data_IF_037892937558
#
_entry.id   IF_037892937558
#
_cell.length_a   1.000
_cell.length_b   1.000
_cell.length_c   1.000
_cell.angle_alpha   90.00
_cell.angle_beta   90.00
_cell.angle_gamma   90.00
#
_symmetry.space_group_name_H-M   'P 1'
#
loop_
_entity.id
_entity.type
_entity.pdbx_description
1 polymer ?
#
# COMPACT_ATOMS: atom_id res chain seq x y z
N UNK A 1 1.20 -19.61 -15.82
CA UNK A 1 0.95 -18.61 -15.73
C UNK A 1 0.19 -18.50 -14.13
N UNK A 2 1.38 -17.21 -13.19
CA UNK A 2 1.18 -17.06 -11.99
C UNK A 2 -0.18 -16.33 -11.71
N UNK A 3 -1.29 -16.93 -10.42
CA UNK A 3 -2.22 -15.96 -11.10
C UNK A 3 -2.16 -15.04 -9.68
N UNK A 4 -2.73 -13.64 -10.03
CA UNK A 4 -2.42 -12.27 -9.44
C UNK A 4 -3.34 -11.99 -8.28
N UNK A 5 -2.68 -11.69 -7.38
CA UNK A 5 -3.52 -11.69 -6.29
C UNK A 5 -3.37 -9.96 -5.53
N UNK A 6 -4.70 -9.40 -5.78
CA UNK A 6 -4.49 -7.50 -5.12
C UNK A 6 -4.79 -7.94 -3.60
N UNK A 7 -4.25 -7.36 -3.14
CA UNK A 7 -4.05 -7.10 -1.52
C UNK A 7 -4.16 -5.43 -1.15
N UNK A 8 -5.93 -5.79 -0.59
CA UNK A 8 -6.27 -4.92 -0.44
C UNK A 8 -7.17 -4.74 1.46
N UNK A 9 -6.78 -3.90 2.33
CA UNK A 9 -7.70 -4.13 3.58
C UNK A 9 -9.08 -4.28 3.39
N UNK A 10 -9.81 -3.33 3.13
CA UNK A 10 -11.71 -2.63 3.20
C UNK A 10 -11.57 -3.04 1.16
N UNK A 11 -12.25 -3.94 0.35
CA UNK A 11 -12.50 -3.94 -1.08
C UNK A 11 -13.21 -3.07 -1.30
N UNK A 12 -14.47 -2.31 -0.16
CA UNK A 12 -15.94 -2.04 -0.41
C UNK A 12 -15.30 -0.61 0.22
N UNK A 13 -14.20 -0.48 0.10
CA UNK A 13 -13.62 1.44 0.62
C UNK A 13 -13.70 2.21 -0.54
N UNK A 14 -14.83 3.30 -0.92
CA UNK A 14 -14.46 4.30 -2.09
C UNK A 14 -13.72 5.36 -2.07
N UNK A 15 -12.81 5.40 -3.17
CA UNK A 15 -11.76 6.02 -3.13
C UNK A 15 -10.72 5.76 -4.41
N UNK A 16 -10.04 6.62 -4.58
CA UNK A 16 -9.13 6.85 -5.81
C UNK A 16 -8.33 5.36 -5.90
N UNK A 17 -7.79 4.51 -5.06
CA UNK A 17 -7.26 3.49 -4.82
C UNK A 17 -8.56 2.17 -5.52
N UNK A 18 -9.82 2.32 -4.91
CA UNK A 18 -11.07 1.48 -5.44
C UNK A 18 -11.06 1.65 -6.84
N UNK A 19 -11.24 2.83 -7.63
CA UNK A 19 -11.43 3.15 -9.14
C UNK A 19 -9.97 2.60 -9.86
N UNK A 20 -8.92 2.68 -9.58
CA UNK A 20 -7.45 2.35 -9.96
C UNK A 20 -7.75 0.89 -10.10
N UNK A 21 -7.84 0.26 -8.83
CA UNK A 21 -8.05 -1.39 -8.82
C UNK A 21 -9.08 -2.02 -9.50
N UNK A 22 -10.06 -1.50 -9.60
CA UNK A 22 -11.25 -1.90 -10.61
C UNK A 22 -10.95 -2.03 -12.34
N UNK A 23 -9.89 -0.78 -12.72
CA UNK A 23 -9.80 -0.51 -13.40
C UNK A 23 -8.91 -1.70 -14.20
N UNK A 24 -7.77 -1.55 -13.34
CA UNK A 24 -6.64 -2.67 -13.67
C UNK A 24 -6.89 -3.98 -13.32
N UNK A 25 -7.95 -4.70 -12.44
CA UNK A 25 -8.68 -5.69 -12.23
C UNK A 25 -9.41 -6.02 -13.72
N UNK A 26 -10.16 -5.28 -14.36
CA UNK A 26 -11.07 -5.30 -15.87
C UNK A 26 -9.73 -5.27 -16.97
N UNK A 27 -9.31 -4.57 -16.91
CA UNK A 27 -7.97 -4.74 -17.99
C UNK A 27 -7.03 -5.74 -18.06
N UNK A 28 -6.57 -6.84 -16.95
CA UNK A 28 -6.01 -7.46 -16.70
C UNK A 28 -6.81 -8.88 -17.21
N UNK A 29 -8.25 -9.12 -16.69
CA UNK A 29 -9.07 -9.95 -17.12
C UNK A 29 -9.41 -9.94 -18.15
N UNK A 30 -9.53 -8.76 -18.93
CA UNK A 30 -9.88 -8.51 -20.52
C UNK A 30 -8.58 -9.09 -21.23
N UNK A 31 -7.19 -9.56 -20.53
CA UNK A 31 -6.04 -9.96 -21.29
C UNK A 31 -6.31 -12.07 -20.84
N UNK A 32 -7.57 -12.01 -20.72
CA UNK A 32 -7.36 -13.68 -19.86
C UNK A 32 -6.39 -14.20 -18.46
N UNK A 33 -5.71 -13.00 -17.92
CA UNK A 33 -5.14 -12.89 -17.03
C UNK A 33 -6.11 -13.33 -15.38
N UNK A 34 -6.21 -14.64 -14.81
CA UNK A 34 -6.87 -14.42 -13.93
C UNK A 34 -6.22 -13.43 -12.55
N UNK A 35 -7.51 -12.87 -11.76
CA UNK A 35 -6.91 -12.32 -10.97
C UNK A 35 -7.93 -12.27 -9.42
N UNK A 36 -7.43 -12.45 -8.37
CA UNK A 36 -8.46 -12.02 -6.93
C UNK A 36 -7.88 -11.24 -5.90
N UNK A 37 -9.23 -10.68 -5.34
CA UNK A 37 -9.11 -9.67 -4.27
C UNK A 37 -8.71 -10.47 -3.10
N UNK A 38 -7.69 -10.30 -1.97
CA UNK A 38 -7.68 -10.70 -0.74
C UNK A 38 -7.50 -9.62 -0.05
N UNK A 39 -8.49 -9.86 0.83
CA UNK A 39 -8.88 -9.12 2.08
C UNK A 39 -8.95 -9.36 3.78
N UNK A 40 -9.04 -8.49 4.68
CA UNK A 40 -8.93 -8.63 5.73
C UNK A 40 -9.86 -9.50 6.39
N UNK A 41 -9.70 -10.62 7.14
CA UNK A 41 -10.79 -11.70 7.46
C UNK A 41 -11.09 -11.14 8.58
N UNK A 42 -10.37 -10.41 9.61
CA UNK A 42 -10.59 -10.31 10.79
C UNK A 42 -11.61 -8.73 11.31
N UNK A 43 -11.63 -8.70 12.39
CA UNK A 43 -12.81 -7.82 13.16
C UNK A 43 -12.32 -6.14 12.82
N UNK A 44 -13.53 -5.96 11.70
CA UNK A 44 -13.44 -4.50 11.05
C UNK A 44 -13.04 -3.26 12.66
N UNK A 45 -13.79 -3.79 13.82
CA UNK A 45 -13.45 -2.75 14.99
C UNK A 45 -11.66 -2.50 15.46
N UNK A 46 -11.28 -3.00 15.14
CA UNK A 46 -9.87 -2.89 15.11
C UNK A 46 -9.12 -2.25 14.74
N UNK A 47 -8.65 -1.11 16.42
CA UNK A 47 -7.53 0.18 15.55
C UNK A 47 -6.97 -0.10 13.97
N UNK A 48 -6.70 1.10 13.38
CA UNK A 48 -5.83 0.74 12.43
C UNK A 48 -4.90 0.16 11.89
N UNK A 49 -3.71 0.65 13.18
CA UNK A 49 -2.22 0.01 13.27
C UNK A 49 -2.34 -1.58 13.53
N UNK A 50 -3.36 -2.09 14.68
CA UNK A 50 -3.09 -3.40 14.64
C UNK A 50 -3.67 -4.22 13.41
N UNK A 51 -5.31 -3.64 12.58
CA UNK A 51 -5.37 -3.49 11.28
C UNK A 51 -4.56 -4.03 9.99
N UNK A 52 -3.67 -2.87 10.15
CA UNK A 52 -2.05 -3.07 9.36
C UNK A 52 -1.24 -4.60 9.50
N UNK A 53 -0.80 -4.63 11.12
CA UNK A 53 -0.23 -5.64 11.05
C UNK A 53 -0.51 -6.98 10.97
N UNK A 54 -1.98 -7.26 11.46
CA UNK A 54 -2.83 -8.44 10.65
C UNK A 54 -2.76 -8.61 9.94
N UNK A 55 -2.98 -7.73 8.92
CA UNK A 55 -3.21 -7.91 7.52
C UNK A 55 -2.57 -8.29 6.63
N UNK A 56 -0.71 -7.59 7.39
CA UNK A 56 0.64 -8.05 6.52
C UNK A 56 0.74 -9.47 7.48
N UNK A 57 0.38 -9.74 8.07
CA UNK A 57 0.70 -11.06 8.85
C UNK A 57 0.13 -12.11 8.21
N UNK A 58 -1.19 -12.13 7.80
CA UNK A 58 -2.36 -12.66 7.82
C UNK A 58 -1.79 -13.35 6.13
N UNK A 59 -1.63 -12.28 5.13
CA UNK A 59 -1.14 -12.23 3.66
C UNK A 59 -0.11 -13.37 3.61
N UNK A 60 0.97 -12.82 4.81
CA UNK A 60 2.33 -13.62 4.35
C UNK A 60 2.44 -14.77 4.55
N UNK A 61 0.82 -15.40 5.75
CA UNK A 61 1.07 -16.47 5.82
C UNK A 61 -0.09 -17.45 4.95
N UNK A 62 -0.94 -17.03 4.08
CA UNK A 62 -1.52 -16.78 2.80
C UNK A 62 -0.64 -17.14 2.00
N UNK A 63 0.09 -16.73 1.53
CA UNK A 63 0.62 -16.55 0.00
C UNK A 63 1.58 -17.80 -0.79
N UNK A 64 0.84 -18.57 -1.61
CA UNK A 64 1.67 -19.68 -2.11
C UNK A 64 2.77 -19.24 -3.33
N UNK A 65 3.12 -20.15 -3.72
CA UNK A 65 4.57 -20.20 -4.70
C UNK A 65 4.07 -19.51 -5.94
N UNK A 66 2.32 -20.20 -6.67
CA UNK A 66 2.11 -19.98 -7.91
C UNK A 66 1.36 -18.69 -7.67
N UNK A 67 1.28 -17.49 -6.90
CA UNK A 67 0.83 -16.58 -6.11
C UNK A 67 1.05 -15.29 -6.41
N UNK A 68 1.07 -14.10 -7.20
CA UNK A 68 1.49 -12.94 -7.62
C UNK A 68 1.05 -11.88 -6.97
N UNK A 69 1.70 -11.52 -5.69
CA UNK A 69 0.87 -10.31 -4.88
C UNK A 69 1.26 -8.98 -5.49
N UNK A 70 0.19 -8.08 -5.98
CA UNK A 70 -0.30 -6.82 -5.73
C UNK A 70 -0.33 -6.08 -4.76
N UNK A 71 0.20 -5.17 -3.89
CA UNK A 71 -0.59 -4.86 -2.64
C UNK A 71 -0.99 -3.33 -3.05
N UNK A 72 -1.86 -2.80 -2.75
CA UNK A 72 -2.39 -0.94 -2.59
C UNK A 72 -2.14 -1.02 -1.12
N UNK A 73 -1.24 -1.62 -0.12
CA UNK A 73 -1.28 -1.69 0.97
C UNK A 73 0.08 -1.55 1.34
N UNK A 74 0.64 -1.29 2.85
CA UNK A 74 2.20 -1.78 3.33
C UNK A 74 2.38 -3.32 3.55
N UNK A 75 1.96 -3.85 2.81
CA UNK A 75 2.53 -5.12 2.94
C UNK A 75 3.56 -5.71 2.38
N UNK A 76 4.10 -6.59 3.03
CA UNK A 76 6.25 -6.70 3.41
C UNK A 76 6.24 -8.30 2.21
N UNK A 77 4.89 -8.74 1.92
CA UNK A 77 5.44 -10.23 0.83
C UNK A 77 4.89 -9.95 -0.68
N UNK A 78 4.50 -8.84 -0.88
CA UNK A 78 4.22 -8.18 -1.83
C UNK A 78 5.10 -8.15 -3.10
N UNK A 79 4.78 -8.77 -3.89
CA UNK A 79 5.80 -8.48 -5.12
C UNK A 79 6.03 -7.40 -6.11
N UNK A 80 4.58 -6.86 -6.04
CA UNK A 80 4.46 -5.36 -6.22
C UNK A 80 3.76 -4.22 -5.22
N UNK A 81 4.70 -3.45 -4.79
CA UNK A 81 3.75 -2.28 -3.61
C UNK A 81 3.47 -1.01 -4.45
N UNK A 82 2.23 -0.85 -4.27
CA UNK A 82 2.04 0.52 -4.99
C UNK A 82 2.16 1.72 -3.84
N UNK A 83 3.26 2.22 -3.71
CA UNK A 83 3.40 3.14 -2.50
C UNK A 83 2.36 5.04 -3.10
N UNK A 84 2.34 5.10 -2.10
CA UNK A 84 1.36 6.57 -1.84
C UNK A 84 2.09 7.59 -2.52
N UNK A 85 1.82 8.44 -2.54
CA UNK A 85 2.31 10.39 -2.89
C UNK A 85 3.68 10.45 -1.84
N UNK A 86 3.35 9.68 -0.53
CA UNK A 86 4.93 10.49 0.23
C UNK A 86 4.80 11.21 0.59
N UNK A 87 3.48 11.74 0.53
CA UNK A 87 3.70 13.10 1.83
C UNK A 87 3.23 13.07 2.96
N UNK A 88 3.07 11.93 3.69
CA UNK A 88 2.91 11.21 5.21
C UNK A 88 4.02 11.80 5.71
N UNK A 89 5.37 11.94 5.65
CA UNK A 89 6.47 12.57 6.11
C UNK A 89 5.82 14.36 6.76
N UNK A 90 5.05 15.09 5.56
CA UNK A 90 4.61 16.34 5.69
C UNK A 90 3.48 16.24 6.39
N UNK A 91 2.83 15.95 5.96
CA UNK A 91 1.80 15.73 6.88
C UNK A 91 1.46 15.65 8.12
N UNK A 92 2.81 14.54 9.02
CA UNK A 92 2.65 14.64 10.39
C UNK A 92 3.41 16.11 10.67
N UNK A 93 4.11 16.87 10.10
CA UNK A 93 4.50 17.98 10.84
C UNK A 93 3.80 19.02 10.99
N UNK A 94 2.12 18.99 9.84
CA UNK A 94 1.10 19.60 10.04
C UNK A 94 0.35 19.79 11.55
N UNK A 95 0.96 18.24 12.13
CA UNK A 95 -0.10 17.86 13.43
C UNK A 95 0.34 17.95 14.53
N UNK A 96 0.07 18.88 15.43
CA UNK A 96 0.80 18.93 16.81
C UNK A 96 0.78 17.31 17.69
N UNK A 97 -0.04 16.66 17.51
CA UNK A 97 0.28 15.47 18.35
C UNK A 97 0.05 14.32 17.37
N UNK A 98 0.38 14.22 16.23
CA UNK A 98 0.66 13.50 15.83
C UNK A 98 1.33 11.56 16.26
N UNK A 99 2.37 11.90 16.95
CA UNK A 99 3.09 10.98 17.88
C UNK A 99 2.03 10.01 18.49
N UNK A 100 0.40 10.53 19.14
CA UNK A 100 -0.24 10.05 19.80
C UNK A 100 -0.87 8.47 18.87
N UNK A 101 -0.73 8.66 17.66
CA UNK A 101 -1.15 7.79 16.59
C UNK A 101 -0.10 6.74 16.42
N UNK A 102 -0.55 5.27 17.04
CA UNK A 102 0.49 4.44 16.69
C UNK A 102 0.83 4.08 15.22
N UNK A 103 -0.29 4.22 14.40
CA UNK A 103 -0.35 4.60 12.62
C UNK A 103 0.75 5.14 12.02
N UNK A 104 0.88 6.43 12.71
CA UNK A 104 2.57 7.25 11.96
C UNK A 104 3.86 6.50 12.51
N UNK A 105 4.02 5.73 13.10
CA UNK A 105 4.44 4.56 13.63
C UNK A 105 4.95 2.85 12.80
N UNK A 106 3.98 2.89 12.21
CA UNK A 106 3.31 0.98 12.13
C UNK A 106 3.79 1.16 10.70
N UNK A 107 2.99 2.90 9.79
CA UNK A 107 3.08 2.82 8.59
C UNK A 107 4.98 2.85 8.33
N UNK A 108 5.59 3.79 8.37
CA UNK A 108 6.69 3.91 8.31
C UNK A 108 7.57 2.74 8.28
N UNK A 109 7.35 1.75 9.47
CA UNK A 109 8.35 0.70 9.44
C UNK A 109 7.30 -0.57 9.05
N UNK A 110 6.31 -0.46 8.22
CA UNK A 110 5.93 -1.59 7.04
C UNK A 110 6.16 -1.18 5.78
N UNK A 111 6.53 0.12 5.99
CA UNK A 111 7.04 0.49 4.44
C UNK A 111 8.63 0.42 3.76
N UNK A 112 9.41 0.75 5.34
CA UNK A 112 10.81 0.07 5.07
C UNK A 112 10.86 -0.88 4.66
N UNK A 113 9.74 -2.11 5.23
CA UNK A 113 10.19 -3.65 4.89
C UNK A 113 9.68 -3.69 3.69
N UNK A 114 8.99 -3.46 3.04
CA UNK A 114 8.34 -3.35 1.26
C UNK A 114 9.97 -2.59 0.45
N UNK A 115 10.49 -2.03 0.85
CA UNK A 115 11.39 -1.59 0.01
C UNK A 115 12.88 -2.38 0.33
N UNK A 116 13.11 -2.89 1.49
CA UNK A 116 14.33 -3.68 1.87
C UNK A 116 14.08 -4.85 1.09
N UNK A 117 13.31 -5.43 0.76
CA UNK A 117 13.44 -6.54 -0.41
C UNK A 117 14.12 -6.39 -1.70
N UNK A 118 14.01 -5.37 -2.25
CA UNK A 118 14.32 -4.52 -3.42
C UNK A 118 15.95 -5.36 -3.64
N UNK A 119 16.30 -5.87 -4.71
CA UNK A 119 17.71 -5.82 -4.77
C UNK A 119 18.62 -4.55 -4.56
N UNK A 120 19.87 -4.40 -4.02
CA UNK A 120 20.65 -3.59 -3.61
C UNK A 120 20.64 -2.50 -4.99
N UNK A 121 20.38 -2.61 -6.27
CA UNK A 121 20.99 -1.47 -7.25
C UNK A 121 19.52 -1.11 -7.69
N UNK A 122 18.60 -1.12 -7.41
CA UNK A 122 17.30 -0.10 -6.62
C UNK A 122 17.65 0.90 -6.04
N UNK A 123 18.09 0.73 -4.72
CA UNK A 123 18.07 1.43 -3.42
C UNK A 123 18.77 3.06 -3.77
N UNK A 124 19.30 3.49 -5.35
CA UNK A 124 19.91 4.14 -5.69
C UNK A 124 18.55 5.35 -6.32
N UNK A 125 17.34 5.11 -6.49
CA UNK A 125 15.79 5.77 -6.38
C UNK A 125 15.74 6.28 -4.89
N UNK A 126 16.26 6.43 -4.75
CA UNK A 126 15.91 8.12 -3.66
C UNK A 126 15.13 8.55 -3.99
N UNK A 127 13.64 8.61 -4.23
CA UNK A 127 12.83 9.28 -4.18
C UNK A 127 13.38 10.73 -3.80
N UNK A 128 13.45 11.62 -5.02
CA UNK A 128 14.02 12.71 -5.20
C UNK A 128 12.42 13.63 -5.19
N UNK A 129 11.81 14.19 -3.99
CA UNK A 129 10.75 14.50 -3.92
C UNK A 129 11.51 16.14 -3.61
N UNK A 130 11.81 16.59 -4.92
CA UNK A 130 11.49 17.91 -5.42
C UNK A 130 9.71 18.08 -5.25
N UNK A 131 9.66 18.67 -3.88
CA UNK A 131 8.04 19.35 -3.42
C UNK A 131 8.64 20.88 -4.32
N UNK A 132 8.21 20.97 -5.40
CA UNK A 132 8.84 22.34 -5.64
C UNK A 132 7.52 23.07 -4.98
N UNK A 133 7.67 24.02 -4.00
CA UNK A 133 6.70 25.33 -3.15
C UNK A 133 6.48 26.02 -4.29
N UNK A 134 6.64 25.68 -5.51
CA UNK A 134 6.19 27.06 -6.32
C UNK A 134 4.69 27.54 -6.82
N UNK A 135 3.99 26.31 -6.66
CA UNK A 135 2.62 26.35 -7.49
C UNK A 135 1.45 25.88 -6.49
N UNK A 136 1.50 26.71 -5.12
CA UNK A 136 0.29 26.90 -4.53
C UNK A 136 0.21 28.26 -4.50
N UNK A 137 0.34 28.84 -5.45
CA UNK A 137 -0.08 30.47 -5.21
C UNK A 137 -0.79 31.14 -6.22
N UNK A 138 -1.87 30.40 -7.53
CA UNK A 138 -2.77 30.69 -8.36
C UNK A 138 -4.22 29.52 -8.25
N UNK A 139 -4.56 29.77 -7.17
CA UNK A 139 -6.27 29.16 -7.46
C UNK A 139 -6.69 29.77 -5.95
N UNK A 140 -7.19 31.09 -6.26
CA UNK A 140 -8.36 31.77 -5.50
C UNK A 140 -9.64 31.46 -6.19
#
# INVERSE_FOLDING_TARGET
MKKIVFLRTNPNAVGGAERYLRRLVKAINELGIQTEIRSYLGDAGISSWKKALNFNRQVKRQKKEDEFYFSLERVSCADIYRAGDGVHKVYRATKSFWWLNPLNFVYPYLEKKCFKKLPKDHHKLKFHQRADHRDLRHRV
#
